data_IF_153544144694
#
_entry.id   IF_153544144694
#
_cell.length_a   1.000
_cell.length_b   1.000
_cell.length_c   1.000
_cell.angle_alpha   90.00
_cell.angle_beta   90.00
_cell.angle_gamma   90.00
#
_symmetry.space_group_name_H-M   'P 1'
#
loop_
_entity.id
_entity.type
_entity.pdbx_description
1 polymer ?
#
# COMPACT_ATOMS: atom_id res chain seq x y z
N UNK A 1 69.98 28.59 -15.37
CA UNK A 1 68.58 28.10 -14.02
C UNK A 1 67.64 27.22 -14.98
N UNK A 2 67.71 25.53 -14.42
CA UNK A 2 67.55 24.94 -15.17
C UNK A 2 65.75 24.67 -14.38
N UNK A 3 65.03 24.48 -14.93
CA UNK A 3 63.69 23.89 -14.47
C UNK A 3 63.12 22.59 -14.52
N UNK A 4 62.71 21.36 -14.10
CA UNK A 4 62.75 20.12 -14.04
C UNK A 4 61.69 20.00 -14.07
N UNK A 5 60.26 19.05 -14.35
CA UNK A 5 59.10 18.71 -15.00
C UNK A 5 59.18 17.60 -13.52
N UNK A 6 57.73 17.82 -11.77
CA UNK A 6 57.69 16.61 -11.34
C UNK A 6 56.70 16.41 -12.14
N UNK A 7 56.58 15.13 -12.76
CA UNK A 7 55.08 14.12 -12.62
C UNK A 7 54.24 14.14 -11.12
N UNK A 8 53.27 14.16 -11.06
CA UNK A 8 52.61 13.45 -9.76
C UNK A 8 51.20 12.44 -10.56
N UNK A 9 51.36 11.47 -10.76
CA UNK A 9 50.32 10.63 -10.46
C UNK A 9 49.36 10.30 -9.65
N UNK A 10 47.67 10.55 -9.47
CA UNK A 10 47.15 10.05 -8.55
C UNK A 10 45.80 9.34 -9.53
N UNK A 11 45.93 8.03 -9.67
CA UNK A 11 45.26 7.25 -8.55
C UNK A 11 43.77 6.65 -8.34
N UNK A 12 43.90 5.50 -9.20
CA UNK A 12 42.55 4.78 -9.43
C UNK A 12 41.39 4.68 -7.87
N UNK A 13 39.95 5.72 -7.96
CA UNK A 13 39.09 5.65 -7.03
C UNK A 13 38.36 4.46 -7.28
N UNK A 14 38.78 3.49 -7.03
CA UNK A 14 37.37 2.27 -6.68
C UNK A 14 36.52 2.36 -5.73
N UNK A 15 35.17 3.08 -5.83
CA UNK A 15 34.82 3.90 -4.98
C UNK A 15 33.63 3.24 -5.04
N UNK A 16 32.47 2.03 -4.36
CA UNK A 16 31.55 2.23 -3.64
C UNK A 16 30.38 1.32 -4.80
N UNK A 17 30.01 0.49 -5.06
CA UNK A 17 28.83 0.25 -5.13
C UNK A 17 27.67 0.63 -4.12
N UNK A 18 27.80 1.70 -4.22
CA UNK A 18 26.51 2.68 -3.25
C UNK A 18 25.30 1.68 -3.37
N UNK A 19 24.86 1.04 -2.47
CA UNK A 19 23.27 0.42 -2.25
C UNK A 19 22.37 1.55 -3.04
N UNK A 20 21.49 1.04 -4.01
CA UNK A 20 20.69 2.21 -4.26
C UNK A 20 19.50 1.79 -3.51
N UNK A 21 19.63 2.90 -2.61
CA UNK A 21 18.50 3.70 -1.80
C UNK A 21 17.47 3.85 -2.64
N UNK A 22 16.32 2.84 -2.70
CA UNK A 22 15.07 3.13 -3.32
C UNK A 22 14.64 4.57 -2.70
N UNK A 23 14.64 5.34 -4.10
CA UNK A 23 14.01 6.77 -3.89
C UNK A 23 12.97 6.49 -3.42
N UNK A 24 12.71 7.26 -2.16
CA UNK A 24 11.37 7.70 -1.66
C UNK A 24 10.68 8.13 -3.26
N UNK A 25 9.97 7.73 -3.91
CA UNK A 25 9.07 7.98 -5.17
C UNK A 25 8.17 8.89 -4.00
N UNK A 26 7.97 10.27 -4.48
CA UNK A 26 7.20 11.17 -3.69
C UNK A 26 5.76 10.49 -4.55
N UNK A 27 4.86 9.30 -4.21
CA UNK A 27 3.79 8.64 -4.33
C UNK A 27 2.84 9.71 -4.23
N UNK A 28 2.36 10.59 -4.80
CA UNK A 28 1.39 11.59 -5.03
C UNK A 28 0.30 10.90 -4.61
N UNK A 29 0.07 11.13 -3.66
CA UNK A 29 -1.02 10.56 -2.82
C UNK A 29 -2.65 9.94 -3.39
N UNK A 30 -2.60 8.74 -3.82
CA UNK A 30 -3.60 8.64 -4.95
C UNK A 30 -4.85 8.85 -4.19
N UNK A 31 -6.09 10.03 -4.52
CA UNK A 31 -7.04 10.40 -4.56
C UNK A 31 -7.99 9.67 -4.60
N UNK A 32 -8.84 8.70 -4.31
CA UNK A 32 -10.06 8.04 -4.55
C UNK A 32 -10.88 8.39 -5.41
N UNK A 33 -11.49 8.17 -5.77
CA UNK A 33 -12.44 8.78 -6.98
C UNK A 33 -13.94 8.56 -6.54
N UNK A 34 -14.70 8.71 -7.13
CA UNK A 34 -15.77 8.34 -7.12
C UNK A 34 -16.47 7.29 -7.77
N UNK A 35 -17.35 6.21 -6.76
CA UNK A 35 -17.94 4.75 -7.15
C UNK A 35 -16.39 4.34 -7.03
N UNK A 36 -15.40 4.46 -6.21
CA UNK A 36 -14.36 3.61 -5.43
C UNK A 36 -14.25 3.27 -4.43
N UNK A 37 -13.37 1.78 -4.28
CA UNK A 37 -13.05 1.95 -2.96
C UNK A 37 -11.57 1.68 -2.63
N UNK A 38 -11.60 2.02 -1.84
CA UNK A 38 -9.41 2.41 -1.67
C UNK A 38 -8.86 1.91 -0.59
N UNK A 39 -7.33 1.29 -0.67
CA UNK A 39 -7.27 0.46 0.27
C UNK A 39 -5.70 0.60 0.51
N UNK A 40 -5.11 1.68 1.41
CA UNK A 40 -4.15 2.39 2.06
C UNK A 40 -3.47 1.63 2.54
N UNK A 41 -1.84 1.40 2.36
CA UNK A 41 -1.07 1.07 2.94
C UNK A 41 -1.10 1.70 4.22
N UNK A 42 -0.68 3.04 4.73
CA UNK A 42 -1.00 3.53 5.11
C UNK A 42 -2.02 4.32 6.16
N UNK A 43 -2.01 4.36 7.90
CA UNK A 43 -2.90 5.45 8.23
C UNK A 43 -3.47 6.76 6.98
N UNK A 44 -4.51 7.06 7.65
CA UNK A 44 -4.81 8.48 6.91
C UNK A 44 -4.85 8.78 5.62
N UNK A 45 -5.52 7.62 4.77
CA UNK A 45 -5.31 7.69 3.39
C UNK A 45 -3.75 7.76 2.76
N UNK A 46 -2.94 7.23 3.45
CA UNK A 46 -1.37 7.90 2.70
C UNK A 46 -1.05 6.35 2.14
N UNK A 47 0.15 6.45 1.62
CA UNK A 47 1.05 5.88 1.17
C UNK A 47 0.52 5.18 -0.13
N UNK A 48 0.91 3.68 -0.59
CA UNK A 48 0.83 2.98 -1.79
C UNK A 48 -1.00 2.50 -1.62
N UNK A 49 -1.62 2.64 -2.59
CA UNK A 49 -3.05 2.45 -2.72
C UNK A 49 -3.19 1.46 -3.39
N UNK A 50 -3.90 0.45 -2.92
CA UNK A 50 -5.11 -0.48 -4.00
C UNK A 50 -6.50 -0.39 -4.11
N UNK A 51 -7.01 -0.79 -5.77
CA UNK A 51 -7.95 -0.03 -6.04
C UNK A 51 -8.81 -1.20 -6.65
N UNK A 52 -9.39 -2.09 -5.95
CA UNK A 52 -10.20 -3.00 -6.88
C UNK A 52 -11.12 -3.13 -7.80
N UNK A 53 -11.51 -3.00 -8.97
CA UNK A 53 -12.20 -2.95 -9.88
C UNK A 53 -13.45 -3.08 -9.40
N UNK A 54 -13.72 -4.76 -8.84
CA UNK A 54 -14.62 -5.66 -8.41
C UNK A 54 -15.56 -5.31 -7.66
N UNK A 55 -15.02 -4.28 -6.88
CA UNK A 55 -16.22 -3.98 -5.82
C UNK A 55 -16.68 -2.65 -6.96
N UNK A 56 -16.52 -1.84 -7.48
CA UNK A 56 -17.26 -0.97 -8.36
C UNK A 56 -18.70 -1.58 -8.79
N UNK A 57 -19.16 -2.69 -9.06
CA UNK A 57 -19.77 -3.34 -9.36
C UNK A 57 -20.22 -4.38 -7.89
N UNK A 58 -20.28 -3.87 -7.05
CA UNK A 58 -20.16 -4.41 -5.65
C UNK A 58 -20.09 -6.28 -5.68
N UNK A 59 -19.20 -6.63 -6.62
CA UNK A 59 -18.63 -8.16 -6.47
C UNK A 59 -17.08 -7.95 -4.79
N UNK A 60 -16.92 -9.02 -5.31
CA UNK A 60 -16.10 -9.18 -3.57
C UNK A 60 -14.96 -9.55 -4.52
N UNK A 61 -13.87 -9.30 -4.00
CA UNK A 61 -12.09 -9.38 -3.84
C UNK A 61 -12.01 -10.48 -2.64
N UNK A 62 -11.98 -11.88 -3.19
CA UNK A 62 -11.49 -13.13 -2.49
C UNK A 62 -10.34 -13.22 -1.68
N UNK A 63 -9.08 -12.60 -1.95
CA UNK A 63 -8.01 -12.64 -1.71
C UNK A 63 -6.99 -11.64 -1.70
N UNK A 64 -6.32 -11.03 -1.00
CA UNK A 64 -5.74 -9.85 -1.15
C UNK A 64 -4.10 -10.67 -1.34
N UNK A 65 -4.13 -11.68 -1.36
CA UNK A 65 -2.54 -12.25 -1.20
C UNK A 65 -1.96 -12.38 -2.22
N UNK A 66 -2.79 -12.44 -3.32
CA UNK A 66 -2.51 -12.27 -5.00
C UNK A 66 -2.70 -10.52 -5.67
N UNK A 67 -3.17 -10.03 -4.33
CA UNK A 67 -3.17 -8.73 -5.01
C UNK A 67 -1.87 -7.63 -4.36
N UNK A 68 -1.90 -6.69 -5.35
CA UNK A 68 -0.30 -5.80 -4.69
C UNK A 68 -0.69 -4.63 -4.82
N UNK A 69 -0.28 -3.39 -3.84
CA UNK A 69 -0.69 -2.37 -4.16
C UNK A 69 0.15 -1.70 -5.21
N UNK A 70 0.07 -0.38 -5.86
CA UNK A 70 1.04 0.35 -6.75
C UNK A 70 2.40 0.17 -6.81
N UNK A 71 2.96 0.08 -5.39
CA UNK A 71 4.36 0.07 -5.35
C UNK A 71 4.83 -1.33 -5.05
N UNK A 72 4.32 -2.24 -5.94
CA UNK A 72 4.24 -4.03 -5.70
C UNK A 72 4.19 -4.69 -4.35
N UNK A 73 3.96 -4.03 -3.27
CA UNK A 73 3.98 -4.58 -1.82
C UNK A 73 2.83 -4.99 -2.18
N UNK A 74 2.94 -6.66 -1.54
CA UNK A 74 1.77 -7.39 -1.66
C UNK A 74 0.42 -6.54 -0.42
N UNK A 75 -0.83 -6.55 -0.81
CA UNK A 75 -1.73 -5.80 -0.03
C UNK A 75 -2.28 -7.05 1.11
N UNK A 76 -2.34 -8.64 1.60
CA UNK A 76 -2.60 -8.67 2.44
C UNK A 76 -1.98 -8.52 3.74
N UNK A 77 -2.60 -8.72 4.76
CA UNK A 77 -2.30 -8.01 5.80
C UNK A 77 -1.37 -6.51 6.17
N UNK A 78 -1.85 -5.66 4.96
CA UNK A 78 -0.85 -4.35 5.21
C UNK A 78 -1.81 -3.10 4.58
N UNK A 79 -2.89 -3.25 5.12
CA UNK A 79 -4.14 -2.70 5.13
C UNK A 79 -4.41 -1.62 5.75
N UNK A 80 -4.14 -0.67 6.31
CA UNK A 80 -4.21 0.41 7.45
C UNK A 80 -4.96 1.33 7.44
N UNK A 81 -5.98 1.85 6.02
CA UNK A 81 -7.18 2.57 5.80
C UNK A 81 -7.57 2.01 4.98
N UNK A 82 -9.09 2.61 4.47
CA UNK A 82 -9.83 2.47 3.74
C UNK A 82 -10.76 3.25 3.52
N UNK A 83 -10.88 4.10 2.01
CA UNK A 83 -11.88 5.22 1.51
C UNK A 83 -13.02 4.54 0.88
N UNK A 84 -14.71 4.77 1.18
CA UNK A 84 -15.02 4.20 0.13
C UNK A 84 -16.38 5.41 -0.18
N UNK A 85 -16.42 5.38 -1.17
CA UNK A 85 -17.01 6.78 -2.26
C UNK A 85 -17.74 6.15 -2.46
N UNK A 86 -18.44 4.46 -2.68
CA UNK A 86 -19.86 4.14 -3.71
C UNK A 86 -20.70 4.20 -3.03
N UNK A 87 -20.93 4.13 -1.71
CA UNK A 87 -22.44 4.21 -1.40
C UNK A 87 -22.74 2.84 -1.25
N UNK A 88 -21.70 1.59 -1.52
CA UNK A 88 -22.15 0.60 -1.08
C UNK A 88 -21.60 0.06 0.30
N UNK A 89 -22.35 -1.08 1.00
CA UNK A 89 -21.53 -1.46 2.26
C UNK A 89 -21.09 -2.70 2.06
N UNK A 90 -19.74 -2.72 2.27
CA UNK A 90 -18.71 -4.09 2.43
C UNK A 90 -18.35 -4.74 3.60
N UNK A 91 -17.93 -5.49 3.93
CA UNK A 91 -17.56 -6.66 4.74
C UNK A 91 -16.42 -7.21 4.49
N UNK A 92 -15.22 -6.69 5.53
CA UNK A 92 -13.71 -6.96 5.29
C UNK A 92 -13.60 -8.09 6.42
N UNK A 93 -12.66 -8.82 6.03
CA UNK A 93 -12.24 -10.19 6.82
C UNK A 93 -11.21 -10.25 6.81
N UNK A 94 -10.40 -11.12 7.94
CA UNK A 94 -8.73 -11.23 8.20
C UNK A 94 -8.78 -12.69 7.85
N UNK A 95 -9.51 -13.27 6.85
CA UNK A 95 -8.59 -14.00 6.39
C UNK A 95 -9.42 -14.44 4.81
N UNK A 96 -8.48 -14.85 3.60
CA UNK A 96 -9.24 -15.25 2.42
C UNK A 96 -10.62 -15.93 2.27
N UNK A 97 -11.07 -15.62 1.54
CA UNK A 97 -11.82 -16.64 0.67
C UNK A 97 -13.40 -16.03 1.52
N UNK A 98 -13.38 -14.91 2.24
CA UNK A 98 -14.18 -14.09 3.15
C UNK A 98 -14.21 -15.38 3.98
N UNK A 99 -13.42 -16.41 4.88
CA UNK A 99 -13.63 -17.40 5.38
C UNK A 99 -14.05 -16.88 7.16
N UNK A 100 -14.64 -16.82 7.75
CA UNK A 100 -15.13 -16.79 9.18
C UNK A 100 -15.81 -15.56 9.55
N UNK A 101 -17.23 -15.58 8.89
CA UNK A 101 -18.25 -14.61 8.86
C UNK A 101 -18.63 -13.81 10.10
N UNK A 102 -17.97 -14.42 11.12
CA UNK A 102 -18.91 -13.95 12.25
C UNK A 102 -17.56 -13.01 12.84
N UNK A 103 -16.29 -12.39 12.11
CA UNK A 103 -15.76 -11.32 12.77
C UNK A 103 -15.42 -10.58 11.69
N UNK A 104 -16.39 -9.36 11.04
CA UNK A 104 -16.00 -8.34 9.64
C UNK A 104 -15.88 -7.44 9.96
N UNK A 105 -14.99 -6.44 9.68
CA UNK A 105 -15.47 -4.99 9.62
C UNK A 105 -16.08 -4.44 8.38
N UNK A 106 -17.00 -3.68 9.18
CA UNK A 106 -18.46 -3.07 7.95
C UNK A 106 -17.13 -1.79 7.57
N UNK A 107 -17.31 -1.64 6.51
CA UNK A 107 -16.93 -0.65 5.31
C UNK A 107 -17.74 0.11 4.65
N UNK A 108 -18.98 1.07 5.36
CA UNK A 108 -19.78 1.84 4.34
C UNK A 108 -19.29 3.15 4.30
N UNK A 109 -18.08 3.33 4.88
CA UNK A 109 -17.53 5.04 5.01
C UNK A 109 -15.98 5.39 4.99
N UNK A 110 -15.27 6.18 5.26
CA UNK A 110 -13.81 6.12 5.53
C UNK A 110 -13.94 5.51 6.56
N UNK A 111 -12.52 4.40 6.72
CA UNK A 111 -12.33 4.25 7.89
C UNK A 111 -10.79 4.10 7.96
N UNK A 112 -10.49 4.52 9.18
CA UNK A 112 -8.14 4.88 9.29
C UNK A 112 -8.24 3.48 10.82
N UNK A 113 -7.41 2.97 10.78
CA UNK A 113 -7.17 1.95 11.66
C UNK A 113 -6.15 1.80 12.81
N UNK A 114 -6.53 3.35 13.39
CA UNK A 114 -6.37 3.83 14.64
C UNK A 114 -6.50 3.74 15.86
N UNK A 115 -6.20 4.07 17.01
CA UNK A 115 -6.69 4.36 18.21
C UNK A 115 -7.56 2.78 18.64
N UNK A 116 -8.61 2.91 18.65
CA UNK A 116 -9.77 1.69 18.97
C UNK A 116 -9.88 0.30 18.13
N UNK A 117 -9.84 1.70 16.75
CA UNK A 117 -9.67 0.40 15.71
C UNK A 117 -7.87 -0.29 14.97
N UNK A 118 -7.19 0.07 15.90
CA UNK A 118 -5.53 -0.40 15.62
C UNK A 118 -5.59 -1.93 15.25
N UNK A 119 -6.42 -2.76 16.09
CA UNK A 119 -6.89 -3.97 16.16
C UNK A 119 -7.15 -4.35 14.76
N UNK A 120 -7.58 -3.70 13.50
CA UNK A 120 -7.96 -4.27 12.29
C UNK A 120 -6.53 -3.69 11.35
N UNK A 121 -5.77 -3.08 11.83
CA UNK A 121 -4.40 -2.59 11.27
C UNK A 121 -3.91 -3.62 10.62
N UNK A 122 -3.58 -3.67 9.67
CA UNK A 122 -2.59 -4.98 8.69
C UNK A 122 -2.94 -6.34 9.17
N UNK A 123 -4.97 -5.85 9.05
CA UNK A 123 -5.39 -7.56 8.80
C UNK A 123 -6.31 -8.24 7.83
N UNK A 124 -6.53 -7.44 6.80
CA UNK A 124 -7.42 -7.30 6.00
C UNK A 124 -6.67 -8.44 4.75
N UNK A 125 -7.50 -9.48 4.56
CA UNK A 125 -7.35 -10.72 3.80
C UNK A 125 -7.99 -10.43 2.73
N UNK A 126 -9.79 -9.95 2.60
CA UNK A 126 -10.77 -10.32 1.82
C UNK A 126 -11.78 -9.45 2.00
N UNK A 127 -12.46 -8.81 0.87
CA UNK A 127 -13.89 -8.07 1.33
C UNK A 127 -14.69 -8.47 0.28
N UNK A 128 -15.61 -8.38 0.49
CA UNK A 128 -17.18 -8.34 -0.29
C UNK A 128 -18.25 -7.84 0.06
N UNK A 129 -19.53 -7.91 -0.42
CA UNK A 129 -20.76 -7.16 -0.03
C UNK A 129 -21.28 -7.53 1.48
N UNK A 130 -21.28 -7.02 2.15
CA UNK A 130 -22.74 -6.99 3.03
C UNK A 130 -23.74 -6.81 2.23
#
# INVERSE_FOLDING_TARGET
MVLAPTVSALGLVVGGVGSASASDVDVMAYSCQDNEVCFYQHSNYTGSVFVPSELKYRSAVVDFGIRNFVNGVNTDNAVSSVKNTTGWMFCAYDRPYQKNLMHYLRIDTDDNFVGDKAHLNDRISSVGPC
#
